data_IF_339524761569
#
_entry.id   IF_339524761569
#
_cell.length_a   1.000
_cell.length_b   1.000
_cell.length_c   1.000
_cell.angle_alpha   90.00
_cell.angle_beta   90.00
_cell.angle_gamma   90.00
#
_symmetry.space_group_name_H-M   'P 1'
#
loop_
_entity.id
_entity.type
_entity.pdbx_description
1 polymer ?
#
# COMPACT_ATOMS: atom_id res chain seq x y z
N UNK A 1 3.30 19.34 -10.18
CA UNK A 1 2.64 19.35 -8.82
C UNK A 1 2.16 18.00 -8.48
N UNK A 2 2.59 16.49 -7.41
CA UNK A 2 2.60 15.92 -7.55
C UNK A 2 1.26 15.66 -6.30
N UNK A 3 0.26 15.37 -6.37
CA UNK A 3 -0.77 15.11 -5.55
C UNK A 3 -0.74 13.89 -4.51
N UNK A 4 0.08 13.57 -3.43
CA UNK A 4 -0.79 12.23 -2.42
C UNK A 4 -1.68 12.04 -1.74
N UNK A 5 -1.99 10.92 -1.68
CA UNK A 5 -3.85 11.00 -0.76
C UNK A 5 -3.59 9.56 -0.23
N UNK A 6 -4.14 9.48 1.03
CA UNK A 6 -4.28 8.56 1.95
C UNK A 6 -5.17 7.71 1.14
N UNK A 7 -5.34 6.51 1.18
CA UNK A 7 -5.88 5.24 0.51
C UNK A 7 -6.53 4.83 1.20
N UNK A 8 -5.92 4.75 2.44
CA UNK A 8 -6.81 3.58 3.56
C UNK A 8 -5.60 2.81 4.47
N UNK A 9 -6.29 2.22 5.57
CA UNK A 9 -5.34 1.15 6.62
C UNK A 9 -6.44 0.21 6.31
N UNK A 10 -5.44 -0.99 6.25
CA UNK A 10 -6.09 -2.22 6.54
C UNK A 10 -5.49 -2.95 7.58
N UNK A 11 -6.54 -3.28 8.56
CA UNK A 11 -5.83 -4.44 9.47
C UNK A 11 -5.35 -5.84 8.89
N UNK A 12 -4.53 -6.43 8.91
CA UNK A 12 -3.89 -7.60 8.71
C UNK A 12 -3.71 -8.79 9.78
N UNK A 13 -3.77 -9.69 10.15
CA UNK A 13 -3.67 -10.65 11.36
C UNK A 13 -2.04 -11.00 10.96
N UNK A 14 -1.79 -11.99 10.04
CA UNK A 14 -0.44 -12.25 9.81
C UNK A 14 0.27 -11.06 8.51
N UNK A 15 2.02 -10.84 9.11
CA UNK A 15 2.53 -10.33 7.98
C UNK A 15 3.10 -10.92 7.39
N UNK A 16 2.75 -12.43 6.60
CA UNK A 16 3.64 -13.25 5.72
C UNK A 16 3.51 -12.11 4.30
N UNK A 17 4.30 -11.84 3.70
CA UNK A 17 4.56 -11.32 2.35
C UNK A 17 3.30 -12.05 1.35
N UNK A 18 2.82 -13.13 1.47
CA UNK A 18 1.34 -13.72 0.82
C UNK A 18 0.11 -12.29 1.18
N UNK A 19 0.05 -12.48 2.38
CA UNK A 19 -0.91 -11.82 3.01
C UNK A 19 -0.82 -10.47 2.96
N UNK A 20 0.06 -9.90 3.15
CA UNK A 20 0.23 -8.29 3.29
C UNK A 20 0.08 -8.09 1.67
N UNK A 21 0.37 -8.76 0.51
CA UNK A 21 0.18 -8.79 -0.97
C UNK A 21 -1.55 -8.52 -1.27
N UNK A 22 -1.76 -9.47 -0.35
CA UNK A 22 -3.52 -9.89 -0.64
C UNK A 22 -4.27 -8.87 0.03
N UNK A 23 -3.72 -8.59 0.72
CA UNK A 23 -4.60 -6.93 1.54
C UNK A 23 -4.16 -5.96 1.08
N UNK A 24 -3.13 -5.29 0.25
CA UNK A 24 -3.07 -4.17 -0.69
C UNK A 24 -3.82 -4.92 -2.31
N UNK A 25 -3.67 -5.79 -2.36
CA UNK A 25 -4.69 -6.01 -4.01
C UNK A 25 -6.10 -5.61 -3.55
N UNK A 26 -7.09 -6.37 -2.41
CA UNK A 26 -7.64 -6.20 -1.97
C UNK A 26 -8.35 -4.26 -2.00
N UNK A 27 -7.48 -3.93 -0.83
CA UNK A 27 -7.29 -2.35 -0.41
C UNK A 27 -7.39 -1.74 -2.33
N UNK A 28 -6.75 -1.55 -3.32
CA UNK A 28 -6.39 -1.36 -4.14
C UNK A 28 -8.06 -1.37 -4.76
N UNK A 29 -8.35 -2.59 -5.38
CA UNK A 29 -9.80 -3.17 -5.82
C UNK A 29 -11.03 -2.35 -5.19
N UNK A 30 -10.74 -2.08 -4.30
CA UNK A 30 -12.09 -1.61 -2.93
C UNK A 30 -11.94 0.28 -3.85
N UNK A 31 -10.86 0.97 -4.67
CA UNK A 31 -10.49 1.80 -5.07
C UNK A 31 -11.18 1.89 -6.69
N UNK A 32 -11.29 3.22 -7.08
CA UNK A 32 -11.19 3.50 -8.59
C UNK A 32 -9.40 3.46 -9.45
N UNK A 33 -8.57 3.18 -8.35
CA UNK A 33 -7.25 2.66 -9.20
C UNK A 33 -7.09 1.72 -9.54
N UNK A 34 -6.19 1.86 -10.79
CA UNK A 34 -6.05 0.62 -11.73
C UNK A 34 -4.48 -0.35 -11.01
N UNK A 35 -4.53 -1.18 -11.06
CA UNK A 35 -3.67 -1.82 -10.42
C UNK A 35 -2.39 -1.87 -11.50
N UNK A 36 -2.80 -2.19 -12.94
CA UNK A 36 -1.61 -1.81 -13.70
C UNK A 36 -0.87 -0.30 -13.96
N UNK A 37 -0.78 0.27 -13.03
CA UNK A 37 -0.50 1.59 -12.82
C UNK A 37 0.36 1.62 -11.19
N UNK A 38 0.51 0.31 -10.18
CA UNK A 38 1.00 0.73 -9.04
C UNK A 38 2.57 0.83 -9.71
N UNK A 39 2.99 1.41 -9.08
CA UNK A 39 4.47 1.78 -9.16
C UNK A 39 5.12 1.29 -7.76
N UNK A 40 6.12 0.52 -7.22
CA UNK A 40 6.94 0.31 -6.16
C UNK A 40 7.58 1.93 -5.84
N UNK A 41 7.74 2.12 -5.01
CA UNK A 41 8.47 3.21 -4.07
C UNK A 41 8.68 2.22 -3.09
N UNK A 42 10.35 1.88 -2.89
CA UNK A 42 10.44 1.40 -1.93
C UNK A 42 10.67 3.09 -0.80
N UNK A 43 10.10 2.91 -0.11
CA UNK A 43 10.73 3.86 1.46
C UNK A 43 11.01 2.82 2.52
N UNK A 44 12.33 3.24 2.57
CA UNK A 44 13.33 2.75 3.40
C UNK A 44 13.16 3.35 4.65
N UNK A 45 12.07 4.35 5.02
CA UNK A 45 11.72 5.26 6.15
C UNK A 45 12.52 5.21 7.71
N UNK A 46 13.11 4.26 7.39
CA UNK A 46 13.77 3.75 9.15
C UNK A 46 14.83 5.00 9.67
N UNK A 47 14.79 6.10 8.60
CA UNK A 47 15.67 7.33 8.81
C UNK A 47 14.50 8.71 9.69
N UNK A 48 12.84 8.35 9.40
CA UNK A 48 12.40 9.24 10.23
C UNK A 48 11.40 9.25 10.80
N UNK A 49 11.38 8.17 12.05
CA UNK A 49 10.74 7.40 13.49
C UNK A 49 11.40 8.40 14.20
N UNK A 50 10.78 9.23 14.42
CA UNK A 50 10.59 9.69 15.53
C UNK A 50 9.17 9.64 17.31
#
# INVERSE_FOLDING_TARGET
QVIERFVGVQYVSDTTSSKLKEAIEQLISSTNLSMSRLRGQGYDGASNMR
#
